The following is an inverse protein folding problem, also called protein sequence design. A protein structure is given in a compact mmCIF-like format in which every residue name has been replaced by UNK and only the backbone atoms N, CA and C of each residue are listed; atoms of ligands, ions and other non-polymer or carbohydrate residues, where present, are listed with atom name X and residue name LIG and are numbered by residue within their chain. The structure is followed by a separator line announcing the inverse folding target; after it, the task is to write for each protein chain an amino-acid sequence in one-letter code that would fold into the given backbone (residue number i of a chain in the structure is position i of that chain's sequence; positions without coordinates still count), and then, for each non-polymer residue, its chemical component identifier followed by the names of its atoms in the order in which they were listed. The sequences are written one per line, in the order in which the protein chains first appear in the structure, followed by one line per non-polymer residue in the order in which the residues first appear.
data_IF_273128195574
#
_entry.id   IF_273128195574
#
_cell.length_a   1.000
_cell.length_b   1.000
_cell.length_c   1.000
_cell.angle_alpha   90.00
_cell.angle_beta   90.00
_cell.angle_gamma   90.00
#
_symmetry.space_group_name_H-M   'P 1'
#
loop_
_entity.id
_entity.type
_entity.pdbx_description
1 polymer ?
#
# COMPACT_ATOMS: atom_id res chain seq x y z
N UNK A 1 2.37 32.74 10.68
CA UNK A 1 1.54 31.76 11.69
C UNK A 1 1.75 30.66 11.17
N UNK A 2 2.67 30.11 12.12
CA UNK A 2 2.99 28.64 11.87
C UNK A 2 1.42 28.21 12.96
N UNK A 3 0.72 27.40 12.50
CA UNK A 3 -0.40 26.34 13.15
C UNK A 3 0.49 25.44 13.37
N UNK A 4 0.66 25.48 15.16
CA UNK A 4 1.15 24.29 15.62
C UNK A 4 0.37 23.06 15.58
N UNK A 5 0.26 22.25 14.43
CA UNK A 5 -0.30 20.79 13.98
C UNK A 5 -0.38 20.15 15.83
N UNK A 6 -1.58 20.11 16.39
CA UNK A 6 -1.97 20.06 17.45
C UNK A 6 -1.87 18.02 17.35
N UNK A 7 -0.79 17.42 17.87
CA UNK A 7 -1.21 15.81 17.29
C UNK A 7 -2.56 15.24 18.24
N UNK A 8 -3.42 14.92 17.83
CA UNK A 8 -4.88 14.39 17.71
C UNK A 8 -4.43 13.45 18.91
N UNK A 9 -4.70 12.70 20.46
CA UNK A 9 -4.19 11.87 21.12
C UNK A 9 -5.09 10.82 20.08
N UNK A 10 -4.35 9.78 19.67
CA UNK A 10 -4.76 8.43 18.78
C UNK A 10 -5.79 7.43 20.03
N UNK A 11 -6.92 7.22 19.59
CA UNK A 11 -7.85 5.92 19.80
C UNK A 11 -7.55 4.83 20.09
N UNK A 12 -6.33 4.53 19.68
CA UNK A 12 -5.47 3.30 19.29
C UNK A 12 -4.71 2.78 20.60
N UNK A 13 -4.12 4.39 21.38
CA UNK A 13 -3.03 3.95 22.39
C UNK A 13 -3.45 3.21 23.21
N UNK A 14 -4.56 3.03 23.86
CA UNK A 14 -5.32 2.60 24.88
C UNK A 14 -5.16 1.14 24.71
N UNK A 15 -5.38 0.51 23.41
CA UNK A 15 -4.90 -1.00 22.93
C UNK A 15 -2.97 -1.41 22.57
N UNK A 16 -2.23 -0.10 22.59
CA UNK A 16 -1.51 -0.70 22.00
C UNK A 16 -0.37 -1.53 22.84
N UNK A 17 -0.59 -0.81 24.20
CA UNK A 17 0.75 -1.96 25.18
C UNK A 17 0.27 -3.47 25.13
N UNK A 18 -1.13 -3.33 24.53
CA UNK A 18 -1.29 -5.26 25.08
C UNK A 18 -1.00 -5.79 23.74
N UNK A 19 -1.25 -5.08 22.43
CA UNK A 19 -0.95 -5.60 21.33
C UNK A 19 0.73 -6.09 21.09
N UNK A 20 1.39 -4.86 21.72
CA UNK A 20 2.98 -4.82 21.76
C UNK A 20 3.57 -6.03 22.50
N UNK A 21 2.86 -6.44 23.54
CA UNK A 21 3.30 -7.62 24.35
C UNK A 21 3.36 -8.85 24.07
N UNK A 22 2.32 -9.16 22.60
CA UNK A 22 2.57 -10.17 22.02
C UNK A 22 4.14 -10.45 21.11
N UNK A 23 4.26 -12.09 21.37
CA UNK A 23 5.09 -12.22 20.67
C UNK A 23 5.52 -12.38 19.15
N UNK A 24 4.33 -12.63 18.49
CA UNK A 24 4.13 -13.26 17.32
C UNK A 24 3.69 -11.54 16.56
N UNK A 25 4.21 -11.32 15.26
CA UNK A 25 4.46 -10.06 14.53
C UNK A 25 3.22 -10.07 13.69
N UNK A 26 2.64 -11.62 12.77
CA UNK A 26 1.56 -11.08 12.64
C UNK A 26 -0.26 -11.11 13.59
N UNK A 27 0.12 -11.56 14.60
CA UNK A 27 -1.05 -11.70 15.57
C UNK A 27 -0.80 -9.83 16.00
N UNK A 28 0.23 -9.66 16.11
CA UNK A 28 0.26 -7.91 16.58
C UNK A 28 -0.68 -7.30 15.49
N UNK A 29 0.17 -7.43 14.35
CA UNK A 29 -0.77 -6.64 12.72
C UNK A 29 -1.98 -6.80 12.96
N UNK A 30 -2.59 -8.05 12.92
CA UNK A 30 -3.83 -8.72 13.05
C UNK A 30 -4.73 -7.77 13.88
N UNK A 31 -4.28 -7.77 15.16
CA UNK A 31 -5.13 -6.42 16.05
C UNK A 31 -5.24 -5.75 15.56
N UNK A 32 -4.04 -4.71 15.69
CA UNK A 32 -3.79 -3.56 14.99
C UNK A 32 -4.60 -3.17 13.64
N UNK A 33 -4.93 -3.73 12.84
CA UNK A 33 -5.97 -3.82 11.86
C UNK A 33 -7.64 -4.11 12.26
N UNK A 34 -7.29 -4.61 13.18
CA UNK A 34 -8.97 -5.04 13.56
C UNK A 34 -9.26 -3.88 15.17
N UNK A 35 -8.34 -3.31 15.22
CA UNK A 35 -8.64 -2.36 16.29
C UNK A 35 -9.13 -1.04 15.30
N UNK A 36 -8.18 -0.77 14.53
CA UNK A 36 -8.28 0.33 13.48
C UNK A 36 -9.25 0.54 12.52
N UNK A 37 -10.01 -1.11 11.78
CA UNK A 37 -11.63 -1.20 11.44
C UNK A 37 -12.27 -0.59 12.18
N UNK A 38 -11.96 -0.65 13.70
CA UNK A 38 -13.16 0.28 14.38
C UNK A 38 -13.93 1.44 14.52
N UNK A 39 -12.40 2.03 14.22
CA UNK A 39 -12.58 3.48 14.22
C UNK A 39 -13.01 4.27 12.69
N UNK A 40 -14.69 4.88 13.30
CA UNK A 40 -15.61 5.47 12.31
C UNK A 40 -14.91 6.59 11.81
N UNK A 41 -13.83 7.38 12.35
CA UNK A 41 -13.03 8.63 11.50
C UNK A 41 -12.11 8.63 12.19
N UNK A 42 -10.80 8.03 11.78
CA UNK A 42 -9.78 7.76 11.79
C UNK A 42 -8.85 9.26 11.78
N UNK A 43 -7.96 9.14 12.73
CA UNK A 43 -7.43 10.64 12.90
C UNK A 43 -6.03 10.57 12.30
N UNK A 44 -5.17 11.34 11.89
CA UNK A 44 -3.81 11.43 11.42
C UNK A 44 -2.98 10.87 12.72
N UNK A 45 -3.35 10.64 14.12
CA UNK A 45 -2.90 9.87 15.31
C UNK A 45 -2.95 8.68 14.85
N UNK A 46 -4.00 8.24 14.49
CA UNK A 46 -4.69 6.97 14.33
C UNK A 46 -3.78 6.04 13.42
N UNK A 47 -3.69 6.97 12.36
CA UNK A 47 -2.94 6.42 11.09
C UNK A 47 -0.89 5.98 11.84
N UNK A 48 -0.69 7.44 11.84
CA UNK A 48 0.68 6.58 13.20
C UNK A 48 0.97 6.09 13.39
N UNK A 49 -0.09 5.75 14.41
CA UNK A 49 0.21 5.03 15.61
C UNK A 49 -0.31 3.13 14.99
N UNK A 50 -1.09 2.96 13.69
CA UNK A 50 -1.27 1.74 13.26
C UNK A 50 -0.34 1.26 12.43
N UNK A 51 0.45 2.30 11.23
CA UNK A 51 1.24 2.24 10.58
C UNK A 51 2.87 1.63 11.36
N UNK A 52 2.84 2.28 12.09
CA UNK A 52 4.23 2.42 13.25
C UNK A 52 4.03 0.82 13.91
N UNK A 53 3.06 0.42 14.56
CA UNK A 53 2.82 -0.79 14.85
C UNK A 53 2.78 -1.84 13.86
N UNK A 54 2.23 -1.57 12.45
CA UNK A 54 2.56 -2.80 11.33
C UNK A 54 3.80 -2.85 11.39
N UNK A 55 5.15 -1.35 10.81
CA UNK A 55 6.18 -2.06 10.60
C UNK A 55 7.16 -1.99 11.39
N UNK A 56 6.77 -1.62 12.79
CA UNK A 56 7.46 -2.33 14.84
C UNK A 56 7.57 -3.65 14.25
N UNK A 57 6.02 -4.07 14.20
CA UNK A 57 6.03 -6.06 13.79
C UNK A 57 6.90 -6.67 12.85
N UNK A 58 6.25 -6.03 11.74
CA UNK A 58 7.33 -6.51 10.78
C UNK A 58 8.39 -6.31 10.61
N UNK A 59 9.54 -5.32 10.95
CA UNK A 59 10.79 -5.19 11.09
C UNK A 59 11.52 -6.94 11.97
N UNK A 60 10.47 -6.88 12.94
CA UNK A 60 11.20 -7.91 13.63
C UNK A 60 11.18 -9.18 12.80
N UNK A 61 10.83 -9.87 11.48
CA UNK A 61 10.52 -10.60 10.69
C UNK A 61 12.05 -10.47 10.12
N UNK A 62 12.36 -9.28 9.57
CA UNK A 62 13.60 -8.95 8.51
C UNK A 62 14.32 -8.02 9.17
N UNK A 63 14.56 -8.46 10.45
CA UNK A 63 15.91 -7.73 11.40
C UNK A 63 16.22 -6.22 11.36
N UNK A 64 15.30 -5.72 10.55
CA UNK A 64 15.30 -3.94 10.69
C UNK A 64 14.63 -3.16 11.60
N UNK A 65 15.31 -2.10 12.31
CA UNK A 65 14.48 -0.92 12.66
C UNK A 65 13.99 0.05 12.13
N UNK A 66 12.93 -0.16 11.86
CA UNK A 66 11.84 0.85 11.08
C UNK A 66 11.22 1.89 11.77
N UNK A 67 12.03 3.23 11.52
CA UNK A 67 11.66 4.72 12.12
C UNK A 67 10.11 4.97 12.35
N UNK A 68 9.49 4.58 13.51
CA UNK A 68 8.00 5.54 13.19
C UNK A 68 7.85 6.98 13.03
N UNK A 69 7.13 6.82 11.70
CA UNK A 69 6.93 7.46 10.72
C UNK A 69 5.65 8.22 11.60
N UNK A 70 5.31 9.80 11.46
CA UNK A 70 4.10 10.80 11.20
C UNK A 70 3.55 11.16 10.42
N UNK A 71 2.19 11.13 10.08
CA UNK A 71 1.46 11.42 9.43
C UNK A 71 1.85 12.66 8.82
N UNK A 72 1.77 12.88 7.64
CA UNK A 72 2.08 14.92 7.37
C UNK A 72 1.23 15.14 6.60
N UNK A 73 -0.14 14.77 6.65
CA UNK A 73 -1.41 15.31 6.80
C UNK A 73 -2.55 15.49 7.69
N UNK A 74 -3.44 16.69 7.46
CA UNK A 74 -4.32 17.09 8.47
C UNK A 74 -5.09 16.33 8.56
N UNK A 75 -6.00 16.68 9.55
CA UNK A 75 -7.44 15.48 9.85
C UNK A 75 -8.59 15.60 8.65
N UNK A 76 -8.59 17.24 7.96
CA UNK A 76 -9.00 17.56 6.57
C UNK A 76 -9.05 16.96 5.24
N UNK A 77 -7.36 17.04 5.30
CA UNK A 77 -6.67 16.14 4.26
C UNK A 77 -7.18 14.69 4.15
N UNK A 78 -6.86 14.02 5.86
CA UNK A 78 -7.17 12.53 5.89
C UNK A 78 -8.37 12.25 5.71
N UNK A 79 -9.53 13.08 5.67
CA UNK A 79 -11.04 12.94 5.82
C UNK A 79 -11.08 13.17 3.87
N UNK A 80 -10.76 13.66 3.62
CA UNK A 80 -10.84 14.28 2.31
C UNK A 80 -10.67 12.81 1.03
N UNK A 81 -9.61 12.71 1.91
CA UNK A 81 -8.64 11.42 0.53
C UNK A 81 -9.57 10.02 1.13
N UNK A 82 -10.39 9.91 2.36
CA UNK A 82 -11.69 9.09 2.31
C UNK A 82 -12.20 9.14 1.32
N UNK A 83 -12.87 10.30 1.49
CA UNK A 83 -14.57 10.82 1.07
C UNK A 83 -13.93 10.35 -0.81
N UNK A 84 -13.10 10.68 -1.17
CA UNK A 84 -12.34 10.29 -2.59
C UNK A 84 -12.21 9.23 -2.84
N UNK A 85 -12.54 8.19 -1.58
CA UNK A 85 -12.51 6.71 -2.10
C UNK A 85 -10.86 6.10 -1.61
N UNK A 86 -9.68 7.25 -1.31
CA UNK A 86 -8.73 6.61 -0.82
C UNK A 86 -8.21 6.49 0.20
N UNK A 87 -7.07 5.74 0.78
CA UNK A 87 -6.44 6.09 1.57
C UNK A 87 -4.94 5.95 1.80
N UNK A 88 -4.50 6.15 3.19
CA UNK A 88 -3.10 6.26 3.62
C UNK A 88 -2.25 4.89 3.85
N UNK A 89 -1.23 4.44 3.44
CA UNK A 89 -0.21 3.56 2.90
C UNK A 89 1.20 4.33 3.50
N UNK A 90 1.75 3.80 4.68
CA UNK A 90 3.19 4.13 5.22
C UNK A 90 4.42 3.07 4.01
N UNK A 91 5.32 3.61 3.29
CA UNK A 91 6.16 2.94 2.74
C UNK A 91 7.52 3.19 3.54
N UNK A 92 7.89 2.45 4.50
CA UNK A 92 9.43 2.94 4.68
C UNK A 92 10.60 2.75 4.10
N UNK A 93 11.58 3.64 4.00
CA UNK A 93 12.54 3.93 3.28
C UNK A 93 13.59 2.78 3.49
N UNK A 94 14.58 2.32 2.58
CA UNK A 94 15.04 0.62 2.68
C UNK A 94 14.27 -0.56 2.79
N UNK A 95 13.26 -0.34 2.47
CA UNK A 95 11.95 -1.87 2.61
C UNK A 95 12.14 -1.66 0.95
N UNK A 96 12.23 -3.09 0.81
CA UNK A 96 12.71 -3.52 -1.04
C UNK A 96 11.38 -5.11 -1.10
N UNK A 97 11.35 -5.19 -2.13
CA UNK A 97 10.36 -6.34 -2.69
C UNK A 97 11.06 -7.72 -2.10
N UNK A 98 12.17 -7.60 -1.79
CA UNK A 98 12.43 -8.72 -0.87
C UNK A 98 12.21 -9.04 0.65
N UNK A 99 12.45 -8.00 1.21
CA UNK A 99 11.73 -7.58 2.33
C UNK A 99 10.00 -8.05 2.39
N UNK A 100 9.54 -7.65 1.35
CA UNK A 100 8.10 -7.64 1.35
C UNK A 100 7.79 -9.34 0.99
N UNK A 101 8.73 -10.01 0.24
CA UNK A 101 8.82 -11.64 0.15
C UNK A 101 8.88 -12.43 1.74
N UNK A 102 9.50 -11.52 2.31
CA UNK A 102 9.82 -12.65 3.95
C UNK A 102 9.15 -11.69 4.89
N UNK A 103 8.84 -11.16 4.70
CA UNK A 103 7.19 -10.66 5.65
C UNK A 103 6.18 -11.42 5.32
N UNK A 104 5.97 -11.69 3.95
CA UNK A 104 4.58 -12.23 3.18
C UNK A 104 5.05 -13.26 2.57
N UNK A 105 5.26 -14.76 3.40
CA UNK A 105 5.68 -15.73 2.80
C UNK A 105 4.75 -16.40 1.64
N UNK A 106 3.35 -16.43 1.87
CA UNK A 106 2.51 -16.31 1.02
C UNK A 106 2.47 -15.98 -0.77
N UNK A 107 3.21 -15.03 -0.35
CA UNK A 107 3.51 -14.01 -2.08
C UNK A 107 3.49 -14.56 -3.30
N UNK A 108 4.82 -15.47 -2.88
CA UNK A 108 5.52 -16.85 -3.73
C UNK A 108 5.69 -16.14 -4.83
N UNK A 109 5.81 -14.98 -5.43
CA UNK A 109 6.25 -13.94 -6.44
C UNK A 109 7.74 -14.01 -6.98
N UNK A 110 8.32 -14.13 -7.59
CA UNK A 110 9.21 -13.97 -8.63
C UNK A 110 9.78 -12.55 -8.63
N UNK A 111 8.45 -11.74 -8.79
CA UNK A 111 9.26 -10.31 -8.32
C UNK A 111 9.40 -9.88 -6.69
N UNK A 112 9.25 -10.80 -5.79
CA UNK A 112 9.51 -10.26 -4.45
C UNK A 112 11.15 -11.54 -4.31
N UNK A 113 11.64 -11.97 -4.58
CA UNK A 113 12.76 -13.06 -4.73
C UNK A 113 13.72 -11.69 -4.28
N UNK A 114 15.39 -12.15 -3.91
CA UNK A 114 16.12 -11.95 -4.02
C UNK A 114 17.13 -11.17 -5.36
N UNK A 115 17.44 -10.43 -5.74
CA UNK A 115 18.40 -9.73 -7.26
C UNK A 115 16.54 -9.84 -8.41
N UNK A 116 15.78 -9.40 -7.48
CA UNK A 116 14.25 -9.42 -8.83
C UNK A 116 14.39 -8.34 -9.48
N UNK A 117 14.58 -8.31 -11.04
CA UNK A 117 14.93 -7.42 -12.14
C UNK A 117 14.16 -6.04 -12.14
N UNK A 118 13.05 -6.00 -11.33
CA UNK A 118 11.74 -4.84 -10.99
C UNK A 118 12.65 -3.81 -10.63
N UNK A 119 12.37 -2.48 -11.26
CA UNK A 119 12.57 -1.18 -11.14
C UNK A 119 11.38 -0.52 -11.02
N UNK A 120 11.50 0.04 -9.66
CA UNK A 120 10.39 0.44 -8.74
C UNK A 120 11.28 2.36 -8.93
N UNK A 121 10.48 2.89 -9.23
CA UNK A 121 10.60 4.71 -8.89
C UNK A 121 10.59 4.73 -7.01
N UNK A 122 11.39 5.71 -6.46
CA UNK A 122 11.76 5.58 -4.88
C UNK A 122 10.92 6.56 -4.92
N UNK A 123 9.89 6.06 -4.31
CA UNK A 123 8.99 7.29 -3.18
C UNK A 123 8.94 6.98 -1.86
N UNK A 124 8.83 7.45 -0.52
CA UNK A 124 8.68 6.80 0.75
C UNK A 124 7.95 8.00 1.68
N UNK A 125 7.93 6.99 2.72
CA UNK A 125 6.64 8.17 3.57
C UNK A 125 5.88 7.71 3.45
N UNK A 126 4.68 8.48 4.04
CA UNK A 126 3.21 8.52 3.42
C UNK A 126 2.73 8.81 2.44
N UNK A 127 1.83 7.93 1.46
CA UNK A 127 1.59 7.69 0.60
C UNK A 127 -0.19 7.49 0.62
N UNK A 128 -0.62 8.19 -0.69
CA UNK A 128 -2.11 8.34 -0.25
C UNK A 128 -2.48 7.60 -2.09
N UNK A 129 -3.50 6.46 -1.61
CA UNK A 129 -4.01 5.01 -2.85
C UNK A 129 -5.15 5.19 -2.75
N UNK A 130 -5.75 4.76 -4.01
CA UNK A 130 -7.09 4.36 -3.90
C UNK A 130 -6.69 2.77 -3.04
N UNK A 131 -8.47 2.60 -2.94
CA UNK A 131 -9.16 1.58 -1.61
C UNK A 131 -9.85 0.60 -2.35
N UNK A 132 -10.01 0.59 -3.30
CA UNK A 132 -10.94 0.06 -4.26
C UNK A 132 -10.52 -1.60 -4.65
N UNK A 133 -11.24 -2.64 -4.12
CA UNK A 133 -10.77 -4.11 -4.59
C UNK A 133 -10.56 -4.06 -5.72
N UNK A 134 -11.05 -3.59 -6.97
CA UNK A 134 -11.13 -3.82 -8.17
C UNK A 134 -9.81 -2.42 -9.05
N UNK A 135 -9.68 -3.11 -9.69
CA UNK A 135 -8.42 -1.62 -10.72
C UNK A 135 -9.35 -0.70 -11.00
N UNK A 136 -8.70 0.67 -10.57
CA UNK A 136 -9.45 1.70 -11.23
C UNK A 136 -8.83 2.36 -12.52
N UNK A 137 -9.27 2.81 -13.24
CA UNK A 137 -8.69 3.40 -14.40
C UNK A 137 -8.93 2.51 -15.72
N UNK A 138 -10.04 1.10 -15.84
CA UNK A 138 -10.16 0.11 -16.64
C UNK A 138 -10.38 0.87 -18.25
N UNK A 139 -9.92 -0.19 -18.87
CA UNK A 139 -9.53 0.10 -20.40
C UNK A 139 -8.86 1.29 -20.73
N UNK A 140 -8.20 1.57 -19.86
CA UNK A 140 -6.92 2.55 -20.31
C UNK A 140 -5.46 1.68 -20.60
N UNK A 141 -4.92 2.28 -21.05
CA UNK A 141 -2.87 2.19 -21.51
C UNK A 141 -2.12 2.86 -20.95
N UNK A 142 -0.98 2.91 -21.41
CA UNK A 142 0.11 3.01 -20.56
C UNK A 142 0.18 4.83 -20.98
N UNK A 143 -0.21 4.98 -22.08
CA UNK A 143 -0.12 6.55 -22.61
C UNK A 143 -1.42 7.54 -21.53
N UNK A 144 -3.02 6.96 -21.43
CA UNK A 144 -3.74 7.44 -21.08
C UNK A 144 -3.55 7.47 -19.11
N UNK A 145 -2.86 6.51 -18.65
CA UNK A 145 -2.33 6.51 -17.55
C UNK A 145 -1.86 7.28 -17.28
N UNK A 146 -0.75 8.02 -17.96
CA UNK A 146 0.62 8.79 -17.84
C UNK A 146 -0.20 9.95 -18.02
N UNK A 147 -1.27 10.39 -18.95
CA UNK A 147 -2.18 11.58 -18.74
C UNK A 147 -3.21 11.67 -17.57
N UNK A 148 -3.07 10.74 -16.94
CA UNK A 148 -4.32 10.66 -15.90
C UNK A 148 -3.31 11.55 -14.76
N UNK A 149 -2.53 10.32 -14.45
CA UNK A 149 -1.26 11.06 -13.31
C UNK A 149 -0.87 12.19 -13.75
N UNK A 150 -0.68 13.00 -14.96
CA UNK A 150 -0.44 14.05 -14.93
C UNK A 150 -1.38 15.04 -14.45
N UNK A 151 -2.69 15.09 -15.05
CA UNK A 151 -4.37 15.77 -15.01
C UNK A 151 -4.45 15.42 -13.23
N UNK A 152 -4.42 14.88 -12.61
CA UNK A 152 -4.60 14.71 -10.97
C UNK A 152 -3.19 14.98 -10.04
N UNK A 153 -2.16 15.30 -10.73
CA UNK A 153 -0.94 15.46 -10.03
C UNK A 153 -0.55 14.29 -9.07
N UNK A 154 -0.80 12.57 -9.36
CA UNK A 154 -0.44 11.52 -9.13
C UNK A 154 0.55 11.68 -9.79
N UNK A 155 1.20 9.99 -9.06
CA UNK A 155 1.98 9.31 -9.38
C UNK A 155 1.90 7.69 -9.89
N UNK A 156 2.47 6.65 -10.72
CA UNK A 156 1.99 5.74 -11.26
C UNK A 156 2.13 4.63 -9.93
N UNK A 157 1.74 4.05 -9.13
CA UNK A 157 1.73 3.07 -8.06
C UNK A 157 2.45 2.19 -8.28
N UNK A 158 3.89 1.86 -7.32
CA UNK A 158 4.76 0.97 -7.16
C UNK A 158 4.28 -0.52 -7.12
N UNK A 159 4.99 -1.59 -7.45
CA UNK A 159 4.83 -2.67 -6.74
C UNK A 159 4.81 -3.42 -5.10
N UNK A 160 6.08 -2.16 -4.21
CA UNK A 160 5.89 -2.21 -3.27
C UNK A 160 4.69 -1.62 -2.39
N UNK A 161 4.28 -0.53 -2.87
CA UNK A 161 2.97 0.30 -2.58
C UNK A 161 1.83 -0.32 -2.69
N UNK A 162 1.81 -1.16 -4.21
CA UNK A 162 1.19 -2.50 -4.13
C UNK A 162 0.68 -3.10 -3.76
N UNK A 163 1.63 -3.73 -2.97
CA UNK A 163 1.82 -5.39 -1.68
C UNK A 163 1.69 -4.85 -0.86
N UNK A 164 2.15 -3.37 -0.22
CA UNK A 164 1.86 -3.03 0.94
C UNK A 164 0.60 -2.62 1.41
N UNK A 165 0.05 -1.76 0.15
CA UNK A 165 -2.07 -1.23 0.00
C UNK A 165 -2.76 -2.63 0.15
N UNK A 166 -2.28 -3.57 -0.59
CA UNK A 166 -3.26 -5.09 -0.79
C UNK A 166 -3.11 -5.96 0.71
N UNK A 167 -1.98 -6.14 0.79
CA UNK A 167 -1.95 -6.53 2.49
C UNK A 167 -2.89 -5.88 3.06
N UNK A 168 -2.47 -4.62 3.48
CA UNK A 168 -3.20 -3.88 4.30
C UNK A 168 -4.79 -4.19 3.70
N UNK A 169 -5.36 -4.03 2.86
CA UNK A 169 -6.35 -3.65 2.60
C UNK A 169 -7.78 -5.21 2.78
N UNK A 170 -6.91 -6.35 2.61
CA UNK A 170 -6.91 -7.81 3.09
C UNK A 170 -6.72 -8.01 4.35
N UNK A 171 -6.16 -6.95 5.49
CA UNK A 171 -6.58 -7.31 6.86
C UNK A 171 -7.38 -6.29 7.19
N UNK A 172 -7.89 -5.54 6.73
CA UNK A 172 -9.09 -4.74 6.43
C UNK A 172 -10.51 -5.17 6.45
N UNK A 173 -10.24 -5.29 5.02
CA UNK A 173 -11.70 -6.47 4.40
C UNK A 173 -11.46 -7.59 4.02
N UNK A 174 -10.60 -8.18 4.38
CA UNK A 174 -10.66 -10.07 3.75
C UNK A 174 -10.29 -10.08 2.28
N UNK A 175 -10.26 -9.00 1.74
CA UNK A 175 -9.56 -8.98 0.29
C UNK A 175 -8.61 -8.33 -0.44
N UNK A 176 -7.80 -9.11 -1.09
CA UNK A 176 -6.72 -7.77 -1.90
C UNK A 176 -6.99 -7.05 -2.55
N UNK A 177 -5.86 -6.77 -3.13
CA UNK A 177 -6.50 -5.55 -4.15
C UNK A 177 -6.30 -6.75 -5.76
N UNK A 178 -7.43 -6.08 -6.38
CA UNK A 178 -7.58 -6.89 -7.89
C UNK A 178 -7.81 -8.81 -7.73
N UNK A 179 -7.99 -8.81 -6.06
CA UNK A 179 -8.61 -10.53 -5.69
C UNK A 179 -9.16 -11.37 -6.75
N UNK A 180 -8.64 -12.14 -6.75
CA UNK A 180 -9.51 -13.88 -7.65
C UNK A 180 -9.96 -13.00 -9.18
N UNK A 181 -8.46 -12.52 -9.64
CA UNK A 181 -8.88 -12.43 -11.08
C UNK A 181 -9.67 -11.89 -11.50
N UNK A 182 -10.15 -10.74 -11.20
CA UNK A 182 -11.39 -9.94 -11.59
C UNK A 182 -10.86 -8.82 -12.55
N UNK A 183 -9.82 -8.51 -11.88
CA UNK A 183 -9.05 -7.58 -12.65
C UNK A 183 -7.28 -7.96 -12.82
N UNK A 184 -6.97 -6.66 -13.34
CA UNK A 184 -5.47 -6.52 -12.82
C UNK A 184 -5.06 -5.20 -13.02
N UNK A 185 -4.00 -4.59 -12.06
CA UNK A 185 -3.68 -3.33 -11.68
C UNK A 185 -2.26 -2.84 -12.75
N UNK A 186 -2.39 -1.83 -13.77
CA UNK A 186 -0.86 -1.64 -14.45
C UNK A 186 -0.50 -1.19 -12.81
N UNK A 187 1.04 -0.26 -13.23
CA UNK A 187 1.72 0.18 -11.82
C UNK A 187 2.67 0.58 -13.17
N UNK A 188 2.56 1.75 -13.12
CA UNK A 188 3.13 2.64 -13.76
C UNK A 188 4.30 3.35 -13.45
N UNK A 189 4.34 2.68 -12.03
CA UNK A 189 5.88 3.36 -11.24
C UNK A 189 6.84 2.29 -10.79
N UNK A 190 6.34 1.08 -11.69
CA UNK A 190 7.30 -0.20 -11.73
C UNK A 190 7.40 -0.72 -13.36
N UNK A 191 8.84 -1.01 -13.64
CA UNK A 191 9.17 -1.84 -14.57
C UNK A 191 9.83 -2.59 -14.81
N UNK A 192 9.93 -3.56 -15.78
CA UNK A 192 11.37 -4.81 -15.83
C UNK A 192 11.22 -4.53 -17.57
N UNK A 193 12.59 -4.59 -17.57
CA UNK A 193 12.45 -4.42 -19.40
C UNK A 193 12.40 -3.12 -19.90
N UNK A 194 11.97 -1.86 -18.89
CA UNK A 194 11.40 -1.21 -20.00
C UNK A 194 10.14 -0.96 -19.91
N UNK A 195 9.03 -2.05 -19.65
CA UNK A 195 7.93 -2.51 -20.33
C UNK A 195 7.47 -2.41 -17.97
N UNK A 196 6.14 -1.60 -18.12
CA UNK A 196 5.15 -1.44 -16.80
C UNK A 196 4.92 -2.37 -16.29
N UNK A 197 5.15 -2.53 -15.25
CA UNK A 197 4.31 -3.97 -14.57
C UNK A 197 2.95 -4.26 -14.34
N UNK A 198 2.23 -5.40 -14.21
CA UNK A 198 0.70 -5.54 -13.61
C UNK A 198 0.55 -6.61 -12.91
N UNK A 199 -0.57 -6.12 -11.82
CA UNK A 199 -0.18 -6.91 -10.49
C UNK A 199 -1.74 -7.25 -10.40
N UNK A 200 -1.73 -8.66 -9.73
CA UNK A 200 -3.21 -9.27 -8.57
C UNK A 200 -2.76 -9.89 -8.13
N UNK A 201 -3.46 -10.26 -7.25
CA UNK A 201 -3.92 -11.31 -6.15
C UNK A 201 -4.49 -12.51 -6.68
N UNK A 202 -4.24 -13.77 -6.51
CA UNK A 202 -4.63 -15.27 -6.67
C UNK A 202 -5.47 -14.82 -5.30
N UNK A 203 -6.81 -16.65 -5.13
CA UNK A 203 -7.59 -16.68 -4.51
C UNK A 203 -6.38 -17.29 -2.93
N UNK A 204 -5.06 -17.88 -3.68
CA UNK A 204 -4.18 -18.47 -2.66
C UNK A 204 -3.31 -17.85 -2.42
N UNK A 205 -3.86 -16.23 -2.11
CA UNK A 205 -2.54 -15.25 -1.92
C UNK A 205 -1.43 -14.92 -2.11
N UNK A 206 -1.16 -15.72 -3.63
CA UNK A 206 0.03 -15.47 -4.16
C UNK A 206 -0.16 -14.06 -5.11
N UNK A 207 0.81 -13.83 -5.13
CA UNK A 207 1.08 -12.42 -5.75
C UNK A 207 1.61 -12.74 -7.55
N UNK A 208 0.85 -12.22 -8.55
CA UNK A 208 0.92 -12.46 -10.00
C UNK A 208 2.23 -11.26 -10.25
N UNK A 209 3.14 -11.17 -10.76
CA UNK A 209 3.72 -9.72 -11.25
C UNK A 209 4.39 -10.28 -13.03
N UNK A 210 3.63 -9.68 -14.03
CA UNK A 210 3.85 -9.42 -14.86
C UNK A 210 4.16 -8.29 -16.00
N UNK A 211 4.68 -8.19 -17.23
CA UNK A 211 5.40 -7.14 -18.18
C UNK A 211 4.85 -7.84 -19.43
N UNK A 212 3.87 -9.06 -19.46
CA UNK A 212 3.43 -9.58 -20.55
C UNK A 212 2.76 -8.63 -21.70
N UNK A 213 1.84 -7.64 -21.19
CA UNK A 213 1.00 -6.85 -21.92
C UNK A 213 1.96 -5.64 -22.56
N UNK A 214 1.02 -5.55 -24.23
CA UNK A 214 2.06 -4.19 -24.81
C UNK A 214 1.61 -2.74 -23.97
N UNK A 215 2.41 -1.77 -24.09
CA UNK A 215 1.64 -0.54 -23.62
C UNK A 215 0.14 0.01 -24.18
N UNK A 216 0.47 -0.72 -25.09
CA UNK A 216 -1.21 -0.20 -26.33
C UNK A 216 -2.28 -1.24 -25.76
N UNK A 217 -2.38 -2.35 -25.06
CA UNK A 217 -3.20 -2.94 -24.41
C UNK A 217 -4.53 -2.35 -23.94
N UNK A 218 -5.92 -2.26 -24.05
CA UNK A 218 -6.99 -1.59 -23.62
C UNK A 218 -7.46 -2.95 -23.18
N UNK A 219 -8.25 -3.64 -22.07
CA UNK A 219 -9.31 -4.59 -22.10
C UNK A 219 -9.98 -3.62 -20.59
N UNK A 220 -11.21 -4.69 -20.73
CA UNK A 220 -12.28 -4.25 -19.62
C UNK A 220 -11.79 -5.10 -18.00
N UNK A 221 -10.74 -6.16 -18.21
CA UNK A 221 -10.37 -6.23 -16.66
C UNK A 221 -8.68 -5.94 -16.52
N UNK A 222 -8.89 -4.77 -17.13
CA UNK A 222 -7.21 -3.89 -17.00
C UNK A 222 -6.94 -2.64 -16.66
N UNK A 223 -6.86 -2.01 -14.95
CA UNK A 223 -6.52 -0.69 -15.24
C UNK A 223 -5.56 -0.27 -14.48
N UNK A 224 -5.02 0.80 -14.28
CA UNK A 224 -3.85 1.44 -13.57
C UNK A 224 -4.79 2.24 -11.56
N UNK A 225 -3.34 1.93 -10.98
CA UNK A 225 -3.17 2.41 -9.48
C UNK A 225 -2.52 3.74 -9.66
N UNK A 226 -2.98 4.58 -8.99
CA UNK A 226 -1.68 6.29 -8.62
C UNK A 226 -1.79 5.90 -7.30
N UNK A 227 -0.39 6.32 -6.55
CA UNK A 227 0.00 7.04 -5.72
C UNK A 227 0.22 8.52 -5.47
N UNK A 228 -0.01 9.02 -4.14
CA UNK A 228 0.04 10.20 -4.00
C UNK A 228 1.26 10.68 -3.07
N UNK A 229 1.50 11.53 -3.26
CA UNK A 229 2.97 12.29 -1.86
C UNK A 229 2.29 13.67 -1.95
N UNK A 230 2.80 14.02 -0.77
CA UNK A 230 2.50 15.77 -0.41
C UNK A 230 3.90 16.22 -0.12
#
# INVERSE_FOLDING_TARGET
MSERVGAEQSQFQVNLDLIRNRPDAYQRVRQAADAFKQLTDPTPGDYSDYWSERWEAFGTIIGADIPRARVDRSRDEVQELHGQGRKLVLRPEGITLAHLGQIHTSLGSWATQPNSPVESDARFGYLDIEKSTKAPNLRTNVADLARIAQETGRHGMTLETYIIGSEDHFDLTGEYFDHGYQTWSRLPGSRRDGRVLHAYFYADDYLSASSTWTPDDRHDGIGGRFEGVK
#
